data_IF_433814461034
#
_entry.id   IF_433814461034
#
_cell.length_a   1.000
_cell.length_b   1.000
_cell.length_c   1.000
_cell.angle_alpha   90.00
_cell.angle_beta   90.00
_cell.angle_gamma   90.00
#
_symmetry.space_group_name_H-M   'P 1'
#
loop_
_entity.id
_entity.type
_entity.pdbx_description
1 polymer ?
#
# COMPACT_ATOMS: atom_id res chain seq x y z
N UNK A 1 -37.72 -63.17 51.77
CA UNK A 1 -37.42 -63.91 50.96
C UNK A 1 -37.29 -62.34 50.08
N UNK A 2 -36.13 -62.07 49.38
CA UNK A 2 -35.45 -62.18 48.25
C UNK A 2 -36.37 -61.05 47.51
N UNK A 3 -35.38 -60.14 46.61
CA UNK A 3 -33.90 -59.74 46.14
C UNK A 3 -34.14 -58.56 45.63
N UNK A 4 -33.11 -58.05 45.83
CA UNK A 4 -32.13 -57.41 44.86
C UNK A 4 -32.48 -55.75 43.81
N UNK A 5 -31.35 -55.01 44.35
CA UNK A 5 -31.13 -53.45 44.21
C UNK A 5 -30.67 -53.94 42.61
N UNK A 6 -31.06 -52.63 41.53
CA UNK A 6 -30.69 -52.29 40.14
C UNK A 6 -30.28 -51.29 40.28
N UNK A 7 -28.89 -51.29 40.31
CA UNK A 7 -28.35 -49.75 39.83
C UNK A 7 -28.28 -49.62 38.35
N UNK A 8 -29.02 -48.28 38.21
CA UNK A 8 -28.85 -47.89 36.74
C UNK A 8 -28.25 -46.75 36.68
N UNK A 9 -26.47 -47.33 36.44
CA UNK A 9 -25.67 -45.94 35.78
C UNK A 9 -26.01 -45.31 35.07
N UNK A 10 -26.68 -43.79 34.74
CA UNK A 10 -26.49 -43.36 33.67
C UNK A 10 -25.29 -42.63 32.91
N UNK A 11 -24.88 -43.65 32.19
CA UNK A 11 -23.80 -43.23 31.42
C UNK A 11 -23.51 -41.96 30.78
N UNK A 12 -22.74 -40.78 31.25
CA UNK A 12 -22.64 -39.75 30.85
C UNK A 12 -21.56 -39.88 29.89
N UNK A 13 -22.11 -40.05 28.46
CA UNK A 13 -20.90 -39.90 27.20
C UNK A 13 -20.36 -38.33 26.92
N UNK A 14 -19.07 -38.25 27.73
CA UNK A 14 -18.52 -36.98 27.29
C UNK A 14 -18.24 -37.32 25.81
N UNK A 15 -19.00 -36.27 24.93
CA UNK A 15 -18.17 -35.70 23.56
C UNK A 15 -16.93 -34.98 24.23
N UNK A 16 -15.67 -35.35 23.42
CA UNK A 16 -14.71 -34.43 23.68
C UNK A 16 -15.12 -33.72 22.14
N UNK A 17 -15.34 -32.59 22.93
CA UNK A 17 -15.05 -31.11 22.31
C UNK A 17 -13.69 -31.22 20.89
N UNK A 18 -14.01 -31.47 20.04
CA UNK A 18 -13.31 -31.26 18.96
C UNK A 18 -12.76 -29.72 18.64
N UNK A 19 -11.46 -28.99 19.75
CA UNK A 19 -10.83 -28.12 19.46
C UNK A 19 -10.73 -28.18 18.08
N UNK A 20 -10.93 -27.65 17.00
CA UNK A 20 -10.48 -27.24 15.68
C UNK A 20 -9.15 -26.37 15.92
N UNK A 21 -8.48 -26.48 16.63
CA UNK A 21 -7.13 -25.32 16.43
C UNK A 21 -6.47 -25.61 14.75
N UNK A 22 -6.70 -24.33 14.58
CA UNK A 22 -5.82 -23.46 13.40
C UNK A 22 -4.84 -24.19 13.09
N UNK A 23 -4.70 -25.10 12.56
CA UNK A 23 -3.03 -25.83 12.00
C UNK A 23 -1.82 -24.37 11.64
N UNK A 24 -1.01 -24.46 11.88
CA UNK A 24 0.36 -23.78 11.36
C UNK A 24 0.49 -24.58 9.98
N UNK A 25 0.28 -24.03 8.72
CA UNK A 25 0.32 -24.30 7.96
C UNK A 25 2.16 -25.16 7.79
N UNK A 26 1.94 -26.61 7.52
CA UNK A 26 3.62 -27.25 7.69
C UNK A 26 3.92 -27.09 6.35
N UNK A 27 3.51 -26.60 4.76
CA UNK A 27 4.11 -26.76 3.72
C UNK A 27 4.26 -25.23 2.91
N UNK A 28 5.09 -25.26 2.37
CA UNK A 28 4.59 -24.05 1.24
C UNK A 28 3.63 -23.83 0.53
N UNK A 29 2.70 -24.76 0.27
CA UNK A 29 1.62 -25.10 -0.41
C UNK A 29 0.44 -24.05 -0.03
N UNK A 30 0.60 -25.08 1.60
CA UNK A 30 -0.41 -24.55 2.60
C UNK A 30 -0.16 -22.57 2.74
N UNK A 31 1.33 -22.80 2.93
CA UNK A 31 1.55 -21.26 3.57
C UNK A 31 1.32 -20.20 2.09
N UNK A 32 1.12 -20.63 0.84
CA UNK A 32 0.82 -19.92 0.05
C UNK A 32 -0.37 -19.66 -0.48
N UNK A 33 -1.73 -20.65 -0.09
CA UNK A 33 -3.26 -20.84 0.00
C UNK A 33 -3.21 -19.77 1.12
N UNK A 34 -2.90 -19.76 2.40
CA UNK A 34 -2.90 -19.20 3.42
C UNK A 34 -2.71 -17.43 3.09
N UNK A 35 -2.01 -16.59 2.34
CA UNK A 35 -2.50 -15.63 1.92
C UNK A 35 -2.73 -15.08 1.05
N UNK A 36 -3.31 -16.65 0.22
CA UNK A 36 -3.94 -16.02 -1.24
C UNK A 36 -5.24 -14.68 -1.01
N UNK A 37 -5.92 -15.42 -0.03
CA UNK A 37 -7.44 -14.45 0.32
C UNK A 37 -6.97 -12.99 0.75
N UNK A 38 -5.74 -12.79 1.87
CA UNK A 38 -5.31 -11.47 2.01
C UNK A 38 -4.91 -10.59 1.13
N UNK A 39 -4.41 -11.09 -0.14
CA UNK A 39 -3.82 -10.69 -1.20
C UNK A 39 -5.20 -10.43 -2.15
N UNK A 40 -5.44 -11.13 -2.31
CA UNK A 40 -7.22 -11.18 -3.03
C UNK A 40 -7.47 -9.82 -2.66
N UNK A 41 -7.85 -9.60 -1.58
CA UNK A 41 -8.56 -8.47 -0.17
C UNK A 41 -8.00 -6.88 -0.36
N UNK A 42 -6.41 -6.92 -0.58
CA UNK A 42 -5.42 -5.94 -0.55
C UNK A 42 -5.00 -5.38 -1.95
N UNK A 43 -4.60 -6.42 -2.89
CA UNK A 43 -4.22 -6.35 -4.12
C UNK A 43 -4.97 -5.27 -5.14
N UNK A 44 -6.48 -5.04 -5.23
CA UNK A 44 -7.11 -3.93 -5.60
C UNK A 44 -6.71 -2.95 -5.27
N UNK A 45 -6.38 -2.30 -3.88
CA UNK A 45 -5.64 -1.08 -3.37
C UNK A 45 -4.83 -0.34 -3.38
N UNK A 46 -3.70 -1.20 -4.07
CA UNK A 46 -2.54 -0.90 -4.73
C UNK A 46 -2.21 -0.16 -5.82
N UNK A 47 -1.37 0.41 -6.11
CA UNK A 47 -1.71 1.28 -7.24
C UNK A 47 -0.04 1.50 -7.74
N UNK A 48 -0.10 1.54 -9.09
CA UNK A 48 1.19 1.95 -9.63
C UNK A 48 1.27 3.85 -9.76
N UNK A 49 2.45 4.80 -9.20
CA UNK A 49 2.73 5.80 -8.93
C UNK A 49 3.59 6.50 -9.71
N UNK A 50 3.45 7.33 -11.60
CA UNK A 50 4.50 7.82 -11.87
C UNK A 50 4.65 9.46 -11.20
N UNK A 51 5.33 10.00 -11.32
CA UNK A 51 5.86 11.22 -10.90
C UNK A 51 6.73 11.82 -12.00
N UNK A 52 7.01 12.68 -11.93
CA UNK A 52 7.28 13.74 -13.32
C UNK A 52 7.73 14.98 -12.29
N UNK A 53 9.48 15.43 -12.33
CA UNK A 53 9.64 16.43 -12.01
C UNK A 53 10.45 17.07 -12.98
N UNK A 54 10.07 18.45 -13.59
CA UNK A 54 10.99 19.17 -14.24
C UNK A 54 12.31 20.37 -13.47
N UNK A 55 13.59 20.15 -13.36
CA UNK A 55 14.27 20.25 -12.89
C UNK A 55 14.71 21.51 -13.77
N UNK A 56 15.42 22.38 -13.31
CA UNK A 56 15.87 23.53 -14.07
C UNK A 56 17.22 23.15 -14.08
N UNK A 57 17.94 23.02 -14.86
CA UNK A 57 19.61 22.78 -14.83
C UNK A 57 20.16 24.42 -14.75
N UNK A 58 20.75 24.19 -13.48
CA UNK A 58 21.58 25.35 -13.51
C UNK A 58 22.95 25.77 -14.49
N UNK A 59 22.88 26.70 -15.58
CA UNK A 59 23.64 26.75 -16.22
C UNK A 59 24.93 26.93 -15.47
N UNK A 60 26.09 26.09 -16.59
CA UNK A 60 27.58 25.84 -15.73
C UNK A 60 28.53 26.97 -15.20
N UNK A 61 28.85 27.35 -14.14
CA UNK A 61 29.41 28.82 -14.09
C UNK A 61 30.52 28.89 -15.22
N UNK A 62 31.17 27.80 -15.66
CA UNK A 62 32.19 28.27 -17.01
C UNK A 62 32.20 28.52 -18.19
N UNK A 63 30.88 28.77 -18.23
CA UNK A 63 30.03 29.47 -19.61
C UNK A 63 29.78 30.62 -19.46
N UNK A 64 29.95 31.81 -18.23
CA UNK A 64 30.16 33.09 -18.18
C UNK A 64 31.31 33.37 -18.42
N UNK A 65 32.25 32.72 -19.66
CA UNK A 65 33.62 33.49 -19.96
C UNK A 65 33.26 33.95 -21.47
N UNK A 66 33.90 35.21 -21.38
CA UNK A 66 33.51 35.96 -22.79
C UNK A 66 33.87 35.63 -23.61
N UNK A 67 35.43 34.65 -23.40
CA UNK A 67 36.42 34.01 -24.67
C UNK A 67 35.35 32.89 -25.29
N UNK A 68 34.94 32.31 -24.08
CA UNK A 68 34.34 30.78 -24.33
C UNK A 68 33.06 31.03 -25.09
N UNK A 69 32.12 32.44 -24.89
CA UNK A 69 30.85 32.46 -25.70
C UNK A 69 30.79 33.01 -26.82
N UNK A 70 31.61 34.06 -27.79
CA UNK A 70 32.08 33.99 -28.72
C UNK A 70 32.78 32.91 -29.51
N UNK A 71 33.25 31.75 -28.88
CA UNK A 71 34.01 30.60 -30.08
C UNK A 71 32.58 29.51 -30.03
N UNK A 72 32.08 29.31 -29.07
CA UNK A 72 30.88 28.31 -28.94
C UNK A 72 29.70 28.54 -29.14
N UNK A 73 28.80 29.60 -30.09
CA UNK A 73 27.93 30.17 -30.18
C UNK A 73 26.84 29.23 -29.54
N UNK A 74 25.91 30.28 -28.90
CA UNK A 74 24.59 29.23 -27.77
C UNK A 74 24.61 28.00 -27.36
N UNK A 75 25.60 27.43 -26.88
CA UNK A 75 26.12 26.12 -26.24
C UNK A 75 25.40 26.21 -24.67
N UNK A 76 25.40 27.22 -23.66
CA UNK A 76 25.06 27.81 -22.61
C UNK A 76 23.88 27.82 -22.04
N UNK A 77 22.86 27.50 -23.27
CA UNK A 77 21.32 27.74 -22.94
C UNK A 77 20.78 26.24 -22.04
N UNK A 78 20.84 26.56 -20.56
CA UNK A 78 20.07 25.33 -19.57
C UNK A 78 18.66 24.86 -20.22
N UNK A 79 18.86 23.74 -20.80
CA UNK A 79 17.92 22.83 -21.03
C UNK A 79 17.40 22.45 -19.83
N UNK A 80 15.73 22.91 -19.72
CA UNK A 80 15.26 21.76 -18.45
C UNK A 80 15.54 19.91 -18.88
N UNK A 81 16.13 19.76 -17.12
CA UNK A 81 15.70 18.18 -17.42
C UNK A 81 14.81 17.64 -16.57
N UNK A 82 13.65 16.43 -18.02
CA UNK A 82 12.64 16.11 -16.85
C UNK A 82 13.40 14.29 -16.17
N UNK A 83 13.20 14.78 -14.96
CA UNK A 83 13.21 13.55 -13.80
C UNK A 83 11.86 12.73 -14.01
N UNK A 84 12.07 11.56 -13.83
CA UNK A 84 10.85 10.29 -13.78
C UNK A 84 11.19 9.71 -12.54
N UNK A 85 10.28 9.74 -11.75
CA UNK A 85 9.67 8.58 -10.75
C UNK A 85 9.29 7.19 -11.34
N UNK A 86 9.30 6.59 -10.57
CA UNK A 86 8.20 5.52 -10.30
C UNK A 86 8.28 4.56 -9.19
N UNK A 87 7.08 4.32 -8.32
CA UNK A 87 6.82 4.30 -6.82
C UNK A 87 4.82 3.62 -7.06
N UNK A 88 4.72 3.03 -5.77
CA UNK A 88 3.46 2.64 -5.40
C UNK A 88 2.86 3.27 -4.94
N UNK A 89 1.85 2.84 -4.01
CA UNK A 89 0.73 3.58 -3.15
C UNK A 89 -0.51 2.95 -2.77
N UNK A 90 -1.23 3.12 -1.65
CA UNK A 90 -2.26 2.60 -1.20
C UNK A 90 -3.53 3.25 -1.17
N UNK A 91 -4.48 2.87 -1.71
CA UNK A 91 -5.83 3.73 -2.03
C UNK A 91 -6.45 3.28 -0.21
N UNK A 92 -6.66 4.93 0.50
CA UNK A 92 -7.24 4.51 1.97
C UNK A 92 -8.51 4.73 2.09
N UNK A 93 -9.47 5.48 1.19
CA UNK A 93 -10.95 5.85 1.19
C UNK A 93 -11.35 5.72 -0.79
N UNK A 94 -12.35 5.16 -0.33
CA UNK A 94 -13.20 5.60 -1.57
C UNK A 94 -13.26 6.68 -2.32
N UNK A 95 -12.95 7.82 -1.94
CA UNK A 95 -12.89 8.81 -2.17
C UNK A 95 -11.66 9.60 -2.90
N UNK A 96 -10.89 8.56 -2.89
CA UNK A 96 -9.67 9.13 -3.97
C UNK A 96 -7.99 9.61 -3.17
N UNK A 97 -8.45 8.91 -1.60
CA UNK A 97 -6.93 9.52 -1.20
C UNK A 97 -5.86 7.74 -0.91
N UNK A 98 -4.50 8.21 -1.44
CA UNK A 98 -3.79 7.47 -1.70
C UNK A 98 -2.29 7.69 -0.68
N UNK A 99 -2.11 7.12 0.37
CA UNK A 99 -0.65 6.93 0.59
C UNK A 99 0.26 6.17 0.25
N UNK A 100 1.60 7.22 0.00
CA UNK A 100 3.04 6.99 -0.77
C UNK A 100 4.31 7.52 -0.13
N UNK A 101 5.10 7.26 -0.70
CA UNK A 101 6.15 7.68 0.08
C UNK A 101 7.01 9.02 -0.79
N UNK A 102 7.44 10.31 0.22
CA UNK A 102 7.49 11.22 -0.19
C UNK A 102 9.01 11.14 -1.52
N UNK A 103 9.95 10.36 -1.15
CA UNK A 103 10.69 10.61 -1.99
C UNK A 103 10.66 10.25 -4.15
N UNK A 104 9.38 9.68 -3.57
CA UNK A 104 8.64 9.40 -5.25
C UNK A 104 7.60 10.29 -5.53
N UNK A 105 7.02 11.22 -5.02
CA UNK A 105 6.17 11.91 -5.53
C UNK A 105 6.60 13.80 -4.84
N UNK A 106 7.96 13.84 -3.92
CA UNK A 106 8.27 14.86 -3.61
C UNK A 106 8.72 15.96 -4.81
N UNK A 107 8.07 17.14 -4.67
CA UNK A 107 8.67 18.08 -5.71
C UNK A 107 8.09 17.77 -7.38
N UNK A 108 7.48 16.55 -7.24
CA UNK A 108 6.55 16.49 -8.64
C UNK A 108 5.77 17.25 -9.45
N UNK A 109 6.21 17.93 -10.24
CA UNK A 109 5.14 18.65 -11.33
C UNK A 109 4.13 18.30 -11.87
N UNK A 110 3.82 16.57 -12.03
CA UNK A 110 3.04 15.74 -12.68
C UNK A 110 3.19 14.12 -11.67
N UNK A 111 1.72 14.18 -11.47
CA UNK A 111 1.52 12.91 -10.74
C UNK A 111 0.49 12.18 -11.10
N UNK A 112 0.62 10.65 -11.81
CA UNK A 112 -0.27 9.86 -12.44
C UNK A 112 -0.52 8.64 -11.49
N UNK A 113 -1.41 8.41 -11.22
CA UNK A 113 -1.78 7.24 -10.14
C UNK A 113 -2.45 5.56 -11.03
N UNK A 114 -1.88 4.68 -11.45
CA UNK A 114 -2.44 3.98 -12.32
C UNK A 114 -3.63 2.36 -11.28
N UNK A 115 -4.19 1.77 -11.19
CA UNK A 115 -5.04 1.37 -10.64
C UNK A 115 -4.09 -0.24 -11.37
N UNK A 116 -4.85 -0.99 -10.51
CA UNK A 116 -4.58 -2.69 -10.92
C UNK A 116 -5.44 -2.89 -12.08
N UNK A 117 -6.95 -2.17 -11.83
CA UNK A 117 -7.63 -2.09 -13.43
C UNK A 117 -7.56 -1.38 -14.53
N UNK A 118 -6.52 -1.08 -14.17
CA UNK A 118 -5.79 -0.13 -15.47
C UNK A 118 -6.38 1.74 -15.71
N UNK A 119 -7.61 1.85 -14.78
CA UNK A 119 -7.89 3.72 -14.31
C UNK A 119 -6.62 4.46 -14.35
N UNK A 120 -6.88 5.27 -15.19
CA UNK A 120 -5.82 6.12 -14.59
C UNK A 120 -6.14 7.53 -14.05
N UNK A 121 -5.43 8.23 -12.75
CA UNK A 121 -5.95 9.10 -12.72
C UNK A 121 -4.84 10.37 -12.24
N UNK A 122 -4.57 11.64 -12.51
CA UNK A 122 -4.33 12.95 -11.96
C UNK A 122 -4.33 12.69 -10.66
N UNK A 123 -2.93 13.07 -9.62
CA UNK A 123 -3.60 13.62 -8.47
C UNK A 123 -2.75 14.57 -7.63
N UNK A 124 -3.16 15.07 -6.48
CA UNK A 124 -2.51 16.48 -6.63
C UNK A 124 -2.00 15.47 -5.23
N UNK A 125 -0.69 16.63 -4.68
CA UNK A 125 -0.31 15.98 -3.49
C UNK A 125 -0.66 17.10 -1.97
N UNK A 126 -1.59 16.46 -1.05
CA UNK A 126 -2.55 17.22 -0.26
C UNK A 126 -1.84 17.32 0.95
N UNK A 127 -0.72 16.43 1.30
CA UNK A 127 0.26 16.58 2.40
C UNK A 127 1.31 15.91 2.08
N UNK A 128 2.68 16.39 2.88
CA UNK A 128 4.12 15.36 2.83
C UNK A 128 4.38 15.91 4.00
N UNK A 129 5.61 14.64 4.73
CA UNK A 129 6.75 15.08 5.41
C UNK A 129 7.75 13.93 4.70
N UNK A 130 8.77 15.26 4.81
CA UNK A 130 9.62 14.59 4.42
C UNK A 130 10.75 13.72 5.32
N UNK A 131 10.57 13.88 6.96
CA UNK A 131 11.13 13.33 7.88
C UNK A 131 10.77 11.76 8.12
N UNK A 132 9.72 11.05 8.00
CA UNK A 132 9.21 10.21 7.61
C UNK A 132 8.88 9.60 6.60
N UNK A 133 9.21 10.16 5.53
CA UNK A 133 9.00 9.58 3.85
C UNK A 133 7.62 9.49 3.45
N UNK A 134 6.47 10.00 4.07
CA UNK A 134 5.10 9.80 3.76
C UNK A 134 4.15 11.07 3.06
N UNK A 135 3.83 10.68 2.26
CA UNK A 135 2.96 11.37 1.43
C UNK A 135 1.60 10.99 1.22
N UNK A 136 0.84 11.87 0.99
CA UNK A 136 -0.59 11.73 1.25
C UNK A 136 -1.01 12.83 -0.24
N UNK A 137 -1.74 11.39 -0.84
CA UNK A 137 -2.47 12.31 -2.74
C UNK A 137 -3.75 11.95 -2.74
N UNK A 138 -4.39 13.11 -3.57
CA UNK A 138 -5.93 12.98 -3.64
C UNK A 138 -5.84 12.81 -5.71
N UNK A 139 -6.34 12.22 -5.90
CA UNK A 139 -6.96 11.45 -7.18
C UNK A 139 -8.40 12.54 -7.97
N UNK A 140 -7.68 13.04 -8.85
CA UNK A 140 -8.65 14.11 -9.02
C UNK A 140 -10.40 12.90 -10.09
N UNK A 141 -11.23 13.51 -9.44
CA UNK A 141 -12.64 12.87 -9.89
C UNK A 141 -12.93 11.42 -9.70
N UNK A 142 -11.79 10.85 -8.60
CA UNK A 142 -12.00 9.31 -8.27
C UNK A 142 -13.26 9.07 -7.48
N UNK A 143 -13.95 8.08 -7.97
CA UNK A 143 -14.69 7.67 -7.25
C UNK A 143 -14.87 6.09 -6.89
N UNK A 144 -15.59 5.28 -6.22
CA UNK A 144 -16.03 3.98 -5.95
C UNK A 144 -14.50 3.04 -5.96
N UNK A 145 -14.17 4.02 -5.29
CA UNK A 145 -12.42 2.84 -5.07
C UNK A 145 -12.10 1.79 -4.51
N UNK A 146 -11.46 0.68 -4.76
CA UNK A 146 -11.13 -0.18 -3.31
C UNK A 146 -10.05 0.42 -2.81
N UNK A 147 -10.78 0.81 -1.82
CA UNK A 147 -9.79 1.21 -0.72
C UNK A 147 -9.58 0.29 0.50
N UNK A 148 -8.48 0.21 1.08
CA UNK A 148 -7.95 -0.19 2.22
C UNK A 148 -8.20 0.38 3.49
N UNK A 149 -8.85 0.63 4.38
CA UNK A 149 -8.77 1.30 5.60
C UNK A 149 -7.79 0.96 6.47
N UNK A 150 -7.06 1.87 6.85
CA UNK A 150 -5.98 2.06 8.20
C UNK A 150 -6.66 1.33 9.07
N UNK A 151 -5.25 0.32 9.43
CA UNK A 151 -6.02 -0.75 11.36
C UNK A 151 -4.84 0.07 11.99
N UNK A 152 -5.36 0.16 13.26
CA UNK A 152 -4.64 0.33 14.58
C UNK A 152 -3.15 0.03 14.84
N UNK A 153 -2.34 0.91 15.05
CA UNK A 153 -0.58 -0.07 15.07
C UNK A 153 -0.22 -0.68 16.43
N UNK A 154 -1.11 0.21 17.31
CA UNK A 154 -0.66 0.11 18.92
C UNK A 154 -1.02 -1.71 19.16
N UNK A 155 -1.77 -2.54 18.47
CA UNK A 155 -1.80 -3.52 18.54
C UNK A 155 -2.77 -4.27 19.32
N UNK A 156 -3.87 -3.25 19.72
CA UNK A 156 -5.60 -4.14 19.55
C UNK A 156 -6.09 -4.02 18.53
N UNK A 157 -5.84 -4.80 17.45
CA UNK A 157 -6.46 -5.51 16.63
C UNK A 157 -7.61 -6.62 16.69
N UNK A 158 -8.91 -6.19 16.79
CA UNK A 158 -10.05 -7.33 17.06
C UNK A 158 -9.69 -8.72 15.67
N UNK A 159 -9.14 -8.36 15.39
CA UNK A 159 -8.91 -9.33 13.52
C UNK A 159 -8.59 -10.79 13.97
N UNK A 160 -7.90 -10.72 15.75
CA UNK A 160 -7.56 -11.71 15.99
C UNK A 160 -8.50 -12.20 17.31
N UNK A 161 -9.73 -11.34 17.73
CA UNK A 161 -10.88 -11.80 19.11
C UNK A 161 -12.21 -11.58 18.46
N UNK A 162 -12.73 -12.81 17.81
CA UNK A 162 -14.05 -12.88 16.93
C UNK A 162 -14.56 -14.11 16.31
N UNK A 163 -14.17 -15.45 16.98
CA UNK A 163 -14.76 -16.36 16.06
C UNK A 163 -14.70 -17.65 17.41
N UNK A 164 -15.91 -17.17 18.04
CA UNK A 164 -16.97 -18.36 19.07
C UNK A 164 -17.95 -17.61 19.53
N UNK A 165 -19.38 -18.48 18.68
CA UNK A 165 -19.77 -19.43 19.57
C UNK A 165 -18.96 -20.97 18.98
#
# INVERSE_FOLDING_TARGET
MRFAILFAAAMSILLPGAASGQSVPESRSEIALSFASVVREAAPAVVSIYARRVVESRANPFFDDPLFGQLFGDFGRSVPRVQNALGSGVIVSSDGIVVSNYHVVGGASDIRVVLGDRREFAADLILSDAESDLAVLRLRGAEDLPALPLANSDGNLPIFNGVHP
#
